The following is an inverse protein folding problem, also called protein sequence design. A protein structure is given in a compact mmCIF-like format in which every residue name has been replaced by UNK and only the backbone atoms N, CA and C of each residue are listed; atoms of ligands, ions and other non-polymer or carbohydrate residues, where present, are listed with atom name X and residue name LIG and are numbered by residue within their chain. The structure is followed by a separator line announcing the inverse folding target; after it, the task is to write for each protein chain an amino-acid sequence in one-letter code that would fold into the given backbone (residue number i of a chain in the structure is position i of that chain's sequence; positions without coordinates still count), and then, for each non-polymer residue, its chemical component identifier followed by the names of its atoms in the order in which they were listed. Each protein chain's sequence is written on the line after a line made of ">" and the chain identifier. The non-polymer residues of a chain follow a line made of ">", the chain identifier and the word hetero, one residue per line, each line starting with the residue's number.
data_IF_894175465101
#
_entry.id   IF_894175465101
#
_cell.length_a   1.000
_cell.length_b   1.000
_cell.length_c   1.000
_cell.angle_alpha   90.00
_cell.angle_beta   90.00
_cell.angle_gamma   90.00
#
_symmetry.space_group_name_H-M   'P 1'
#
loop_
_entity.id
_entity.type
_entity.pdbx_description
1 polymer ?
#
# COMPACT_ATOMS: atom_id res chain seq x y z
N UNK A 1 17.82 9.19 18.43
CA UNK A 1 17.79 10.71 17.72
C UNK A 1 16.22 11.16 18.14
N UNK A 2 16.21 12.55 18.55
CA UNK A 2 14.34 13.01 18.21
C UNK A 2 14.12 12.83 16.68
N UNK A 3 12.90 12.51 16.20
CA UNK A 3 12.27 12.54 15.09
C UNK A 3 12.92 13.98 13.98
N UNK A 4 12.97 14.14 12.93
CA UNK A 4 13.11 15.25 12.10
C UNK A 4 11.69 16.22 12.78
N UNK A 5 10.98 15.53 12.87
CA UNK A 5 9.52 16.25 13.08
C UNK A 5 9.42 15.62 14.73
N UNK A 6 9.72 16.32 15.96
CA UNK A 6 9.44 15.22 17.18
C UNK A 6 8.30 15.79 18.36
N UNK A 7 7.36 16.48 17.11
CA UNK A 7 5.40 16.87 17.59
C UNK A 7 5.01 16.24 16.60
N UNK A 8 5.25 15.50 15.19
CA UNK A 8 4.28 15.30 14.59
C UNK A 8 4.82 13.91 13.94
N UNK A 9 4.82 12.40 14.67
CA UNK A 9 4.65 10.94 14.32
C UNK A 9 4.22 11.28 13.00
N UNK A 10 3.33 11.52 12.42
CA UNK A 10 3.13 11.14 10.72
C UNK A 10 3.75 12.08 9.78
N UNK A 11 4.09 13.31 10.05
CA UNK A 11 4.94 13.33 8.98
C UNK A 11 6.35 13.51 8.83
N UNK A 12 6.65 13.38 10.34
CA UNK A 12 8.37 12.67 10.48
C UNK A 12 8.21 11.02 9.97
N UNK A 13 7.04 10.09 9.95
CA UNK A 13 7.18 9.13 9.29
C UNK A 13 7.06 8.84 7.66
N UNK A 14 6.49 9.91 7.02
CA UNK A 14 6.41 10.27 5.58
C UNK A 14 7.67 10.89 5.17
N UNK A 15 8.08 11.51 5.64
CA UNK A 15 9.45 12.38 5.30
C UNK A 15 10.90 11.14 5.52
N UNK A 16 10.28 10.12 6.79
CA UNK A 16 12.06 9.19 6.80
C UNK A 16 11.26 8.31 5.21
N UNK A 17 10.33 8.04 5.24
CA UNK A 17 9.71 7.19 3.59
C UNK A 17 10.58 7.83 2.52
N UNK A 18 10.31 9.06 2.20
CA UNK A 18 11.08 9.47 1.19
C UNK A 18 12.01 9.68 0.75
N UNK A 19 12.80 10.20 2.22
CA UNK A 19 14.08 9.79 2.29
C UNK A 19 14.92 9.07 2.16
N UNK A 20 14.15 7.54 2.30
CA UNK A 20 14.58 6.31 2.22
C UNK A 20 14.43 6.10 0.50
N UNK A 21 13.28 6.52 -0.05
CA UNK A 21 13.50 6.35 -1.54
C UNK A 21 14.64 6.55 -1.85
N UNK A 22 15.30 8.10 -1.74
CA UNK A 22 16.35 8.58 -2.41
C UNK A 22 17.48 7.74 -2.70
N UNK A 23 17.58 6.29 -1.66
CA UNK A 23 18.40 5.22 -2.19
C UNK A 23 18.47 4.31 -3.47
N UNK A 24 17.16 4.50 -4.37
CA UNK A 24 16.39 4.12 -5.57
C UNK A 24 16.12 5.18 -6.47
N UNK A 25 16.36 6.07 -6.67
CA UNK A 25 16.18 7.47 -6.93
C UNK A 25 15.20 7.72 -7.00
N UNK A 26 13.98 7.59 -5.83
CA UNK A 26 12.91 8.12 -6.10
C UNK A 26 12.42 9.31 -5.89
N UNK A 27 13.34 9.56 -4.91
CA UNK A 27 13.64 11.02 -4.33
C UNK A 27 15.09 11.83 -4.41
N UNK A 28 15.71 12.92 -3.99
CA UNK A 28 16.59 13.34 -3.51
C UNK A 28 16.71 13.61 -2.10
N UNK A 29 17.64 13.50 -1.41
CA UNK A 29 18.09 13.45 0.08
C UNK A 29 17.97 15.52 0.16
N UNK A 30 18.90 15.96 -0.25
CA UNK A 30 18.71 17.33 0.00
C UNK A 30 17.64 18.36 -0.48
N UNK A 31 16.86 17.99 -1.77
CA UNK A 31 15.59 18.60 -1.62
C UNK A 31 14.67 17.82 -0.46
N UNK A 32 14.45 17.11 -0.28
CA UNK A 32 13.39 16.46 0.82
C UNK A 32 14.48 17.81 2.44
N UNK A 33 15.39 17.40 2.44
CA UNK A 33 15.81 18.21 4.09
C UNK A 33 15.89 19.63 3.73
N UNK A 34 15.82 19.95 2.66
CA UNK A 34 16.06 21.54 2.47
C UNK A 34 14.15 21.96 2.47
N UNK A 35 13.21 21.02 2.45
CA UNK A 35 12.12 21.41 2.54
C UNK A 35 11.48 21.49 4.04
N UNK A 36 11.86 21.07 4.67
CA UNK A 36 11.92 20.32 6.60
C UNK A 36 11.95 22.13 6.88
N UNK A 37 12.68 23.23 6.96
CA UNK A 37 12.82 24.10 7.31
C UNK A 37 11.78 25.43 6.66
N UNK A 38 10.87 24.61 5.84
CA UNK A 38 9.94 25.41 5.25
C UNK A 38 8.62 25.38 6.01
N UNK A 39 8.64 23.81 6.75
CA UNK A 39 7.48 23.78 6.89
C UNK A 39 7.10 24.08 8.40
N UNK A 40 5.80 24.33 8.78
CA UNK A 40 5.64 24.46 10.07
C UNK A 40 4.98 23.28 10.67
N UNK A 41 5.19 22.66 11.91
CA UNK A 41 5.09 21.55 12.70
C UNK A 41 3.82 21.33 13.11
N UNK A 42 2.73 20.87 12.25
CA UNK A 42 1.50 19.75 12.31
C UNK A 42 0.70 20.48 11.78
N UNK A 43 1.28 21.46 10.78
CA UNK A 43 0.14 21.28 9.74
C UNK A 43 0.38 21.32 8.40
N UNK A 44 -0.68 20.07 8.16
CA UNK A 44 -0.86 19.35 6.59
C UNK A 44 -1.11 20.43 5.65
N UNK A 45 -1.09 21.45 5.45
CA UNK A 45 -1.53 22.71 4.22
C UNK A 45 0.20 23.27 4.31
N UNK A 46 0.69 23.30 5.02
CA UNK A 46 2.44 23.59 4.69
C UNK A 46 2.79 22.76 4.32
N UNK A 47 3.12 21.35 4.56
CA UNK A 47 3.80 19.80 4.13
C UNK A 47 3.06 20.44 2.63
N UNK A 48 1.56 20.02 2.51
CA UNK A 48 1.52 20.66 0.87
C UNK A 48 1.98 21.26 -0.06
N UNK A 49 2.30 22.67 0.58
CA UNK A 49 2.55 24.09 -0.57
C UNK A 49 4.12 23.82 -0.29
N UNK A 50 4.66 23.05 0.39
CA UNK A 50 6.15 22.76 0.43
C UNK A 50 6.87 21.76 -0.97
N UNK A 51 5.68 20.38 -0.58
CA UNK A 51 5.98 19.63 -1.47
C UNK A 51 5.64 20.04 -3.25
N UNK A 52 4.36 21.28 -2.91
CA UNK A 52 4.10 21.10 -4.02
C UNK A 52 5.12 22.83 -5.00
N UNK A 53 5.37 23.28 -3.98
CA UNK A 53 5.97 24.40 -4.44
C UNK A 53 7.58 23.68 -4.66
N UNK A 54 7.95 22.74 -4.22
CA UNK A 54 9.08 21.95 -5.04
C UNK A 54 8.69 21.35 -6.48
N UNK A 55 7.55 20.48 -6.71
CA UNK A 55 7.09 20.13 -7.86
C UNK A 55 7.25 21.23 -8.58
N UNK A 56 6.76 22.28 -8.27
CA UNK A 56 6.54 23.88 -9.22
C UNK A 56 8.11 24.27 -9.93
N UNK A 57 9.05 24.13 -8.65
CA UNK A 57 10.79 24.41 -9.20
C UNK A 57 11.25 23.33 -10.26
N UNK A 58 10.94 22.35 -10.08
CA UNK A 58 11.53 21.43 -10.13
C UNK A 58 11.20 21.10 -11.76
N UNK A 59 10.13 21.47 -11.75
CA UNK A 59 9.32 21.40 -13.29
C UNK A 59 9.84 22.57 -14.13
N UNK A 60 9.69 23.45 -13.14
CA UNK A 60 10.52 25.23 -14.36
C UNK A 60 12.28 24.63 -14.24
N UNK A 61 12.72 24.24 -13.63
CA UNK A 61 14.32 23.92 -13.69
C UNK A 61 14.35 22.62 -14.80
N UNK A 62 13.63 22.04 -14.90
CA UNK A 62 13.16 20.87 -16.06
C UNK A 62 13.44 21.63 -17.01
N UNK A 63 12.29 23.04 -17.27
CA UNK A 63 11.87 23.63 -18.73
C UNK A 63 13.02 24.08 -19.30
N UNK A 64 14.22 24.40 -18.12
CA UNK A 64 15.29 25.22 -18.87
C UNK A 64 16.70 24.79 -19.16
N UNK A 65 16.60 22.77 -19.10
CA UNK A 65 17.65 21.98 -19.55
C UNK A 65 16.58 20.78 -20.19
N UNK A 66 16.94 21.08 -21.74
CA UNK A 66 16.24 20.19 -22.95
C UNK A 66 17.62 19.46 -22.83
N UNK A 67 17.65 17.89 -22.81
CA UNK A 67 16.69 17.00 -23.38
C UNK A 67 17.10 16.02 -22.72
N UNK A 68 16.42 15.46 -21.81
CA UNK A 68 16.64 13.81 -21.42
C UNK A 68 15.56 13.62 -20.25
N UNK A 69 15.54 14.02 -19.47
CA UNK A 69 14.87 13.77 -17.84
C UNK A 69 13.68 14.70 -18.02
N UNK A 70 13.21 15.44 -18.79
CA UNK A 70 11.66 16.13 -19.52
C UNK A 70 10.44 15.23 -19.63
N UNK A 71 10.96 14.21 -20.12
CA UNK A 71 9.76 12.97 -20.24
C UNK A 71 9.29 12.10 -19.39
N UNK A 72 9.67 12.04 -18.19
CA UNK A 72 9.23 11.38 -16.74
C UNK A 72 8.19 12.23 -16.00
N UNK A 73 8.41 13.50 -15.62
CA UNK A 73 7.38 14.25 -14.55
C UNK A 73 6.95 15.15 -15.62
N UNK A 74 6.23 15.58 -16.62
CA UNK A 74 5.66 16.66 -17.10
C UNK A 74 4.97 16.55 -18.38
N UNK A 75 3.57 16.45 -17.83
CA UNK A 75 2.22 16.34 -18.40
C UNK A 75 1.85 15.09 -18.53
N UNK A 76 0.51 14.71 -17.72
CA UNK A 76 0.01 13.16 -17.82
C UNK A 76 0.35 12.52 -17.34
N UNK A 77 -0.06 11.77 -16.17
CA UNK A 77 0.41 10.63 -15.09
C UNK A 77 0.66 9.77 -16.15
N UNK A 78 -0.33 8.91 -17.43
CA UNK A 78 0.04 8.07 -17.57
C UNK A 78 1.17 8.01 -19.11
N UNK A 79 0.99 9.53 -19.59
CA UNK A 79 2.47 9.89 -20.44
C UNK A 79 3.33 10.12 -19.83
N UNK A 80 3.79 10.69 -18.98
CA UNK A 80 4.78 11.30 -18.56
C UNK A 80 5.49 9.53 -17.79
N UNK A 81 4.82 8.48 -17.12
CA UNK A 81 4.96 7.67 -17.09
C UNK A 81 5.33 6.51 -17.96
N UNK A 82 4.95 6.50 -18.56
CA UNK A 82 5.08 5.56 -20.31
C UNK A 82 6.43 5.96 -20.91
N UNK A 83 6.75 7.25 -20.68
CA UNK A 83 8.24 7.62 -21.21
C UNK A 83 9.09 7.54 -20.38
N UNK A 84 8.54 7.69 -18.99
CA UNK A 84 9.98 7.19 -17.43
C UNK A 84 10.09 5.32 -17.85
N UNK A 85 9.18 4.41 -18.22
CA UNK A 85 9.24 3.26 -18.72
C UNK A 85 10.09 2.87 -20.24
N UNK A 86 10.10 3.38 -20.64
CA UNK A 86 11.02 3.82 -21.84
C UNK A 86 12.08 3.73 -21.73
N UNK A 87 12.53 4.66 -21.26
CA UNK A 87 13.89 4.53 -20.57
C UNK A 87 14.44 3.44 -19.80
N UNK A 88 13.41 2.92 -19.06
CA UNK A 88 13.85 1.55 -18.34
C UNK A 88 14.30 -0.19 -19.43
N UNK A 89 14.62 0.57 -20.29
CA UNK A 89 14.66 -0.56 -21.64
C UNK A 89 14.08 -1.71 -21.82
N UNK A 90 13.67 -2.51 -20.49
CA UNK A 90 13.27 -4.21 -20.51
C UNK A 90 11.49 -3.92 -19.95
N UNK A 91 11.10 -2.85 -19.87
CA UNK A 91 9.50 -3.02 -19.36
C UNK A 91 8.30 -3.30 -20.41
N UNK A 92 7.35 -3.98 -20.51
CA UNK A 92 6.07 -3.65 -21.35
C UNK A 92 4.97 -3.39 -20.38
N UNK A 93 4.25 -2.80 -21.17
CA UNK A 93 2.75 -2.34 -20.60
C UNK A 93 1.77 -3.30 -20.74
N UNK A 94 0.78 -4.22 -19.85
CA UNK A 94 -0.44 -4.78 -20.54
C UNK A 94 -1.64 -4.20 -20.34
N UNK A 95 -2.91 -4.53 -20.32
CA UNK A 95 -3.57 -4.26 -19.88
C UNK A 95 -4.63 -5.60 -19.61
N UNK A 96 -4.62 -6.30 -18.65
CA UNK A 96 -5.33 -7.47 -18.68
C UNK A 96 -7.19 -7.29 -18.53
N UNK A 97 -8.03 -8.38 -18.86
CA UNK A 97 -9.71 -7.97 -18.28
C UNK A 97 -9.72 -9.16 -17.09
N UNK A 98 -10.63 -8.62 -16.15
CA UNK A 98 -10.85 -9.17 -15.22
C UNK A 98 -12.33 -10.65 -15.72
N UNK A 99 -12.05 -11.92 -15.82
CA UNK A 99 -13.06 -12.27 -16.12
C UNK A 99 -14.27 -12.52 -15.95
N UNK A 100 -14.55 -12.10 -15.01
CA UNK A 100 -15.54 -11.75 -13.82
C UNK A 100 -16.22 -11.00 -14.04
N UNK A 101 -15.89 -9.84 -14.25
CA UNK A 101 -16.25 -8.46 -13.72
C UNK A 101 -15.88 -7.57 -15.01
N UNK A 102 -16.51 -6.30 -14.91
CA UNK A 102 -16.11 -5.09 -15.54
C UNK A 102 -15.16 -4.01 -15.41
N UNK A 103 -13.50 -4.56 -15.49
CA UNK A 103 -12.83 -3.73 -14.76
C UNK A 103 -11.50 -4.38 -15.22
N UNK A 104 -10.44 -3.44 -16.17
CA UNK A 104 -9.13 -3.84 -16.45
C UNK A 104 -8.51 -3.88 -15.38
N UNK A 105 -6.90 -4.57 -15.47
CA UNK A 105 -5.81 -5.30 -14.77
C UNK A 105 -4.78 -4.30 -15.56
N UNK A 106 -4.06 -2.78 -15.37
CA UNK A 106 -2.97 -2.49 -15.79
C UNK A 106 -1.84 -3.70 -15.10
N UNK A 107 -1.10 -4.11 -16.18
CA UNK A 107 0.59 -4.52 -15.66
C UNK A 107 1.87 -4.06 -16.42
N UNK A 108 2.71 -4.15 -15.76
CA UNK A 108 3.92 -3.70 -16.54
C UNK A 108 4.69 -4.84 -15.65
N UNK A 109 5.20 -5.61 -16.78
CA UNK A 109 6.26 -6.33 -17.05
C UNK A 109 7.77 -6.12 -17.17
N UNK A 110 8.60 -6.57 -16.03
CA UNK A 110 10.20 -5.84 -16.44
C UNK A 110 10.62 -7.10 -16.47
N UNK A 111 11.41 -7.57 -17.87
CA UNK A 111 12.10 -8.86 -18.15
C UNK A 111 13.43 -9.02 -16.79
N UNK A 112 14.03 -9.75 -16.37
CA UNK A 112 15.37 -9.66 -15.78
C UNK A 112 16.34 -10.27 -16.97
N UNK A 113 17.54 -9.67 -17.23
CA UNK A 113 18.82 -9.96 -17.88
C UNK A 113 18.59 -11.65 -17.52
N UNK A 114 19.41 -12.44 -19.03
CA UNK A 114 19.82 -13.13 -18.97
C UNK A 114 19.19 -14.73 -19.88
N UNK A 115 19.67 -15.54 -19.65
CA UNK A 115 18.79 -16.79 -20.51
C UNK A 115 18.10 -17.96 -19.38
N UNK A 116 17.06 -18.34 -20.27
CA UNK A 116 16.25 -19.35 -19.16
C UNK A 116 15.49 -18.26 -18.30
N UNK A 117 14.06 -19.51 -17.96
CA UNK A 117 13.08 -19.26 -16.96
C UNK A 117 13.77 -18.77 -15.75
N UNK A 118 12.72 -17.78 -15.20
CA UNK A 118 13.30 -16.68 -13.93
C UNK A 118 12.32 -16.93 -12.72
N UNK A 119 12.68 -17.18 -11.91
CA UNK A 119 11.66 -16.24 -10.62
C UNK A 119 10.97 -15.17 -10.72
N UNK A 120 9.74 -15.42 -10.55
CA UNK A 120 8.66 -13.97 -11.13
C UNK A 120 7.85 -13.59 -9.81
N UNK A 121 8.62 -12.35 -9.54
CA UNK A 121 7.64 -11.70 -8.88
C UNK A 121 6.55 -10.98 -9.10
N UNK A 122 5.55 -10.94 -8.71
CA UNK A 122 4.12 -10.11 -8.91
C UNK A 122 4.11 -9.24 -7.60
N UNK A 123 4.04 -7.98 -8.21
CA UNK A 123 3.59 -6.59 -6.85
C UNK A 123 2.56 -5.87 -7.35
N UNK A 124 1.61 -5.64 -6.14
CA UNK A 124 0.80 -4.89 -6.18
C UNK A 124 0.25 -4.40 -5.16
N UNK A 125 -0.08 -2.76 -5.38
CA UNK A 125 -0.73 -1.99 -3.96
C UNK A 125 -2.08 -1.89 -3.80
N UNK A 126 -2.98 -2.45 -4.82
CA UNK A 126 -4.72 -2.50 -4.68
C UNK A 126 -5.22 -1.39 -5.22
N UNK A 127 -4.77 0.02 -5.74
CA UNK A 127 -5.37 1.51 -5.92
C UNK A 127 -5.19 1.20 -7.42
N UNK A 128 -6.32 1.27 -8.00
CA UNK A 128 -6.73 1.55 -9.53
C UNK A 128 -7.27 2.67 -10.27
N UNK A 129 -8.35 3.79 -9.09
CA UNK A 129 -8.50 4.86 -8.95
C UNK A 129 -10.20 4.56 -8.73
N UNK A 130 -10.64 3.07 -8.74
CA UNK A 130 -12.54 2.89 -8.74
C UNK A 130 -12.64 2.53 -7.19
N UNK A 131 -11.45 2.60 -6.50
CA UNK A 131 -11.52 2.03 -5.26
C UNK A 131 -11.02 0.53 -4.60
N UNK A 132 -10.61 0.24 -3.36
CA UNK A 132 -9.61 -0.35 -2.60
C UNK A 132 -10.66 -1.75 -2.91
N UNK A 133 -10.58 -2.89 -3.12
CA UNK A 133 -11.49 -4.38 -3.65
C UNK A 133 -10.73 -5.16 -2.50
N UNK A 134 -11.53 -6.35 -1.50
CA UNK A 134 -10.70 -7.30 -0.64
C UNK A 134 -10.24 -8.40 -1.46
N UNK A 135 -11.18 -8.73 -2.34
CA UNK A 135 -11.08 -9.99 -2.65
C UNK A 135 -9.90 -9.94 -3.69
N UNK A 136 -8.53 -9.74 -3.64
CA UNK A 136 -7.92 -9.31 -4.77
C UNK A 136 -7.16 -10.79 -5.58
N UNK A 137 -7.52 -12.01 -5.11
CA UNK A 137 -7.88 -13.21 -5.84
C UNK A 137 -8.29 -12.82 -7.34
N UNK A 138 -9.64 -11.47 -7.52
CA UNK A 138 -9.55 -11.51 -8.74
C UNK A 138 -8.58 -10.49 -9.80
N UNK A 139 -7.79 -10.17 -8.94
CA UNK A 139 -6.78 -9.33 -9.58
C UNK A 139 -5.60 -10.32 -10.12
N UNK A 140 -5.20 -10.60 -8.67
CA UNK A 140 -3.86 -11.81 -9.01
C UNK A 140 -3.78 -12.70 -9.70
N UNK A 141 -5.04 -13.43 -9.94
CA UNK A 141 -5.44 -15.24 -10.61
C UNK A 141 -5.50 -14.76 -12.39
N UNK A 142 -5.90 -13.53 -12.59
CA UNK A 142 -5.49 -12.82 -14.17
C UNK A 142 -4.10 -12.74 -14.75
N UNK A 143 -2.93 -11.89 -13.35
CA UNK A 143 -1.85 -11.88 -13.55
C UNK A 143 -0.95 -13.00 -13.74
N UNK A 144 -1.61 -14.13 -12.95
CA UNK A 144 -0.85 -15.38 -12.77
C UNK A 144 -0.94 -15.93 -13.98
N UNK A 145 -2.12 -15.85 -14.53
CA UNK A 145 -2.85 -16.26 -15.76
C UNK A 145 -1.89 -16.25 -16.96
N UNK A 146 -1.83 -14.40 -16.81
CA UNK A 146 -1.30 -13.61 -17.76
C UNK A 146 0.70 -14.33 -18.24
N UNK A 147 1.06 -14.59 -16.86
CA UNK A 147 2.26 -14.89 -16.54
C UNK A 147 2.66 -16.61 -17.13
N UNK A 148 1.55 -17.21 -16.74
CA UNK A 148 1.87 -18.72 -17.01
C UNK A 148 1.80 -18.64 -18.81
N UNK A 149 0.77 -18.00 -18.99
CA UNK A 149 0.28 -18.32 -20.56
C UNK A 149 1.17 -17.45 -21.52
N UNK A 150 2.35 -16.84 -21.25
CA UNK A 150 3.49 -16.21 -21.37
C UNK A 150 4.46 -16.83 -21.28
N UNK A 151 4.53 -17.42 -20.67
CA UNK A 151 5.81 -18.46 -19.91
C UNK A 151 7.22 -18.77 -20.93
N UNK A 152 7.05 -18.91 -21.62
CA UNK A 152 8.23 -19.01 -22.84
C UNK A 152 8.50 -17.51 -23.23
N UNK A 153 7.72 -16.90 -23.61
CA UNK A 153 8.08 -15.21 -24.26
C UNK A 153 9.00 -14.34 -22.82
N UNK A 154 8.48 -14.76 -21.77
CA UNK A 154 8.87 -14.09 -20.69
C UNK A 154 9.78 -14.86 -20.30
N UNK A 155 10.24 -15.95 -20.04
CA UNK A 155 10.94 -16.81 -19.40
C UNK A 155 10.82 -16.43 -18.17
N UNK A 156 9.26 -17.26 -17.93
CA UNK A 156 8.64 -17.31 -16.45
C UNK A 156 9.09 -18.64 -16.53
N UNK A 157 9.38 -18.49 -14.30
CA UNK A 157 9.74 -20.41 -14.14
C UNK A 157 8.56 -20.10 -13.45
N UNK A 158 7.42 -21.42 -14.29
CA UNK A 158 5.87 -21.17 -13.66
C UNK A 158 5.71 -22.12 -11.83
N UNK A 159 6.95 -22.58 -11.95
CA UNK A 159 7.07 -23.29 -10.15
C UNK A 159 7.40 -22.33 -9.15
N UNK A 160 8.11 -21.37 -9.68
CA UNK A 160 9.03 -20.16 -8.58
C UNK A 160 7.93 -19.01 -8.88
N UNK A 161 6.41 -18.63 -8.86
CA UNK A 161 5.88 -17.30 -8.77
C UNK A 161 5.67 -16.65 -7.45
N UNK A 162 6.15 -15.41 -6.91
CA UNK A 162 6.00 -14.85 -5.54
C UNK A 162 4.97 -13.58 -5.86
N UNK A 163 4.22 -13.91 -4.79
CA UNK A 163 3.49 -12.48 -4.90
C UNK A 163 4.17 -11.69 -3.56
N UNK A 164 3.98 -10.24 -3.46
CA UNK A 164 4.92 -9.31 -2.74
C UNK A 164 3.36 -8.49 -2.67
N UNK A 165 2.95 -7.97 -1.05
CA UNK A 165 2.28 -7.02 -0.77
C UNK A 165 2.58 -6.09 -0.09
N UNK A 166 3.08 -5.00 -0.26
CA UNK A 166 3.26 -3.52 0.49
C UNK A 166 2.40 -2.99 1.07
N UNK A 167 2.25 -2.67 2.67
CA UNK A 167 1.20 -1.97 3.44
C UNK A 167 0.11 -2.83 3.44
N UNK A 168 -0.79 -2.40 3.36
CA UNK A 168 -2.21 -2.77 2.57
C UNK A 168 -2.13 -3.82 1.66
N UNK A 169 -1.28 -3.85 0.56
CA UNK A 169 -0.72 -4.74 -0.38
C UNK A 169 -0.53 -6.41 0.48
N UNK A 170 -0.39 -6.19 1.87
CA UNK A 170 0.09 -7.11 2.62
C UNK A 170 -1.12 -8.34 3.18
N UNK A 171 -1.98 -7.07 3.42
CA UNK A 171 -3.33 -7.75 3.62
C UNK A 171 -3.68 -8.49 1.95
N UNK A 172 -3.93 -8.15 1.14
CA UNK A 172 -4.42 -8.16 0.15
C UNK A 172 -3.95 -9.90 -0.74
N UNK A 173 -2.01 -9.68 -0.51
CA UNK A 173 -1.30 -10.46 -0.86
C UNK A 173 -1.72 -11.95 -0.14
N UNK A 174 -1.83 -11.91 1.12
CA UNK A 174 -2.43 -13.14 1.85
C UNK A 174 -3.48 -13.86 1.54
N UNK A 175 -4.49 -12.83 1.40
CA UNK A 175 -5.82 -13.09 0.78
C UNK A 175 -6.12 -13.79 -0.59
N UNK A 176 -4.99 -13.35 -1.39
CA UNK A 176 -4.74 -13.37 -2.73
C UNK A 176 -4.32 -15.50 -2.79
N UNK A 177 -2.86 -15.23 -2.11
CA UNK A 177 -2.88 -16.59 -1.31
C UNK A 177 -3.25 -18.18 -0.75
N UNK A 178 -4.40 -17.28 -0.39
CA UNK A 178 -5.58 -17.98 -0.06
C UNK A 178 -6.61 -18.86 -0.93
N UNK A 179 -6.10 -18.50 -2.53
CA UNK A 179 -7.05 -18.48 -3.47
C UNK A 179 -6.31 -19.36 -4.81
N UNK A 180 -5.59 -18.61 -4.29
CA UNK A 180 -4.12 -18.64 -5.88
C UNK A 180 -3.37 -20.02 -5.56
N UNK A 181 -3.46 -21.05 -5.85
CA UNK A 181 -2.73 -21.94 -5.22
C UNK A 181 -1.30 -22.19 -6.00
N UNK A 182 -1.14 -21.55 -7.46
CA UNK A 182 -0.18 -21.24 -8.36
C UNK A 182 1.12 -21.05 -7.52
N UNK A 183 1.12 -19.88 -6.41
CA UNK A 183 1.59 -18.81 -5.85
C UNK A 183 3.01 -20.07 -5.34
N UNK A 184 4.13 -20.01 -5.31
CA UNK A 184 5.81 -20.57 -4.50
C UNK A 184 5.95 -19.98 -3.33
N UNK A 185 5.64 -18.88 -3.44
CA UNK A 185 5.75 -17.89 -1.91
C UNK A 185 4.74 -16.84 -2.00
N UNK A 186 4.19 -16.33 -0.88
CA UNK A 186 3.53 -14.73 -0.38
C UNK A 186 4.82 -13.92 0.58
N UNK A 187 4.87 -12.83 0.24
CA UNK A 187 5.53 -11.82 0.56
C UNK A 187 4.72 -10.63 1.25
N UNK A 188 4.34 -10.83 2.79
CA UNK A 188 3.38 -9.30 3.40
C UNK A 188 4.32 -8.62 4.40
N UNK A 189 4.47 -7.52 3.74
CA UNK A 189 4.99 -6.40 4.34
C UNK A 189 4.09 -4.76 4.43
N UNK A 190 3.30 -5.24 5.31
CA UNK A 190 3.71 -5.54 6.93
C UNK A 190 2.18 -6.90 6.55
N UNK A 191 2.20 -7.91 7.55
CA UNK A 191 1.12 -8.71 7.83
C UNK A 191 -0.13 -7.86 8.24
N UNK A 192 -0.95 -7.89 7.95
CA UNK A 192 -2.31 -7.10 8.17
C UNK A 192 -3.57 -8.47 8.24
N UNK A 193 -4.10 -8.43 9.56
CA UNK A 193 -5.09 -9.30 10.13
C UNK A 193 -6.19 -8.98 9.71
N UNK A 194 -6.33 -7.55 9.86
CA UNK A 194 -8.19 -7.00 10.05
C UNK A 194 -7.70 -5.46 9.69
N UNK A 195 -7.97 -5.05 9.00
CA UNK A 195 -7.80 -3.59 8.64
C UNK A 195 -8.83 -2.57 9.41
N UNK A 196 -10.03 -2.91 10.20
CA UNK A 196 -11.10 -2.55 10.76
C UNK A 196 -10.44 -1.86 12.02
N UNK A 197 -9.28 -3.16 12.79
CA UNK A 197 -8.40 -2.38 14.04
C UNK A 197 -8.03 -1.25 13.68
N UNK A 198 -7.80 -0.92 12.42
CA UNK A 198 -6.70 0.66 12.09
C UNK A 198 -7.84 1.82 12.26
N UNK A 199 -8.89 1.37 11.61
CA UNK A 199 -10.00 2.64 11.82
C UNK A 199 -11.17 2.47 13.03
N UNK A 200 -10.90 1.62 13.75
CA UNK A 200 -11.75 1.64 14.99
C UNK A 200 -10.37 2.32 16.23
N UNK A 201 -9.18 1.92 15.97
CA UNK A 201 -8.22 2.26 17.09
C UNK A 201 -8.16 3.95 17.63
N UNK A 202 -8.47 4.98 16.46
CA UNK A 202 -8.63 6.63 16.90
C UNK A 202 -10.08 7.14 17.27
N UNK A 203 -11.15 5.90 17.33
CA UNK A 203 -12.37 6.22 17.53
C UNK A 203 -12.54 5.98 19.32
N UNK A 204 -13.93 6.50 19.82
CA UNK A 204 -14.31 6.75 20.98
C UNK A 204 -14.23 5.45 21.57
N UNK A 205 -14.35 4.80 22.50
CA UNK A 205 -13.80 3.53 23.51
C UNK A 205 -14.94 2.41 23.16
N UNK A 206 -15.87 2.83 22.81
CA UNK A 206 -17.41 2.27 22.80
C UNK A 206 -17.23 1.70 21.39
N UNK A 207 -16.42 2.36 20.46
CA UNK A 207 -16.34 1.40 18.64
C UNK A 207 -16.26 0.42 18.44
N UNK A 208 -14.91 0.28 19.15
CA UNK A 208 -14.36 -0.93 18.59
C UNK A 208 -14.96 -1.92 19.11
N UNK A 209 -15.38 -1.97 20.71
CA UNK A 209 -16.68 -2.71 21.17
C UNK A 209 -17.48 -2.94 20.48
N UNK A 210 -18.45 -2.44 19.91
CA UNK A 210 -19.64 -2.33 19.44
C UNK A 210 -19.12 -2.99 17.55
N UNK A 211 -18.19 -2.52 16.96
CA UNK A 211 -17.42 -3.60 16.35
C UNK A 211 -17.29 -4.63 16.42
N UNK A 212 -16.46 -4.79 16.90
CA UNK A 212 -16.21 -6.49 17.67
C UNK A 212 -16.94 -7.62 17.85
N UNK A 213 -17.81 -7.11 18.47
CA UNK A 213 -19.52 -7.87 18.70
C UNK A 213 -20.35 -8.16 17.43
N UNK A 214 -19.91 -7.61 16.17
CA UNK A 214 -20.32 -8.09 15.15
C UNK A 214 -22.40 -8.14 14.83
N UNK A 215 -23.07 -8.17 15.90
CA UNK A 215 -23.96 -8.00 15.90
C UNK A 215 -25.33 -7.14 15.29
N UNK A 216 -26.20 -6.95 14.50
CA UNK A 216 -26.64 -6.06 13.87
C UNK A 216 -27.26 -5.39 14.63
N UNK A 217 -27.50 -5.30 15.86
CA UNK A 217 -27.91 -4.09 16.29
C UNK A 217 -26.79 -3.11 16.57
N UNK A 218 -25.28 -3.72 17.19
CA UNK A 218 -24.60 -3.13 17.50
C UNK A 218 -23.76 -2.26 16.58
N UNK A 219 -23.42 -3.15 15.19
CA UNK A 219 -23.42 -2.27 14.15
C UNK A 219 -24.01 -0.81 13.58
N UNK A 220 -25.50 -0.91 14.09
CA UNK A 220 -26.90 0.02 13.40
C UNK A 220 -26.09 1.00 14.82
N UNK A 221 -25.43 0.69 16.09
CA UNK A 221 -25.57 1.69 16.95
C UNK A 221 -24.04 1.79 16.77
N UNK A 222 -23.43 1.49 15.89
CA UNK A 222 -21.58 1.98 15.54
C UNK A 222 -22.10 2.86 14.07
N UNK A 223 -22.81 2.79 13.81
CA UNK A 223 -23.17 3.57 12.18
C UNK A 223 -23.94 4.99 12.74
N UNK A 224 -24.58 4.73 13.98
CA UNK A 224 -25.12 6.24 14.43
C UNK A 224 -24.30 7.01 15.46
N UNK A 225 -23.48 6.51 16.19
CA UNK A 225 -21.99 7.24 16.76
C UNK A 225 -21.48 7.75 15.86
N UNK A 226 -20.68 6.70 14.83
CA UNK A 226 -19.75 7.18 14.06
C UNK A 226 -21.10 8.69 13.45
N UNK A 227 -21.91 8.96 12.70
CA UNK A 227 -22.44 9.34 12.40
C UNK A 227 -22.41 10.91 12.68
N UNK A 228 -22.93 10.50 14.38
CA UNK A 228 -23.48 11.72 15.16
C UNK A 228 -21.76 12.51 15.50
N UNK A 229 -20.79 10.97 15.44
CA UNK A 229 -19.50 12.81 15.94
C UNK A 229 -19.09 13.13 14.27
N UNK A 230 -19.06 12.26 13.63
CA UNK A 230 -19.10 13.66 11.89
C UNK A 230 -19.67 14.53 12.27
N UNK A 231 -21.31 14.45 12.41
CA UNK A 231 -22.59 15.73 12.25
C UNK A 231 -21.84 16.15 12.98
N UNK A 232 -20.89 16.32 14.45
CA UNK A 232 -20.75 17.30 15.50
C UNK A 232 -19.72 18.94 15.09
N UNK A 233 -19.21 17.87 13.78
CA UNK A 233 -17.92 18.94 13.70
C UNK A 233 -16.73 18.57 14.97
N UNK A 234 -16.86 18.06 15.97
CA UNK A 234 -16.04 17.62 16.83
C UNK A 234 -14.16 16.76 16.91
N UNK A 235 -14.67 16.39 14.94
CA UNK A 235 -13.15 15.86 14.96
C UNK A 235 -12.25 16.77 14.95
N UNK A 236 -10.62 16.34 15.28
CA UNK A 236 -10.05 17.33 15.26
C UNK A 236 -10.23 17.25 14.10
N UNK A 237 -9.10 18.62 13.35
CA UNK A 237 -8.64 18.32 11.97
C UNK A 237 -7.62 17.33 11.34
N UNK A 238 -6.90 16.79 12.17
CA UNK A 238 -5.83 15.78 12.06
C UNK A 238 -6.84 14.13 12.02
N UNK A 239 -8.15 14.47 12.45
CA UNK A 239 -8.76 13.12 12.36
C UNK A 239 -9.70 12.92 10.87
N UNK A 240 -10.16 14.43 10.66
CA UNK A 240 -11.57 14.39 9.18
C UNK A 240 -10.65 14.20 8.36
N UNK A 241 -9.41 14.76 8.17
CA UNK A 241 -8.72 14.10 6.83
C UNK A 241 -8.46 13.02 6.56
N UNK A 242 -7.93 11.77 7.53
CA UNK A 242 -7.58 10.41 6.85
C UNK A 242 -9.18 9.81 6.75
N UNK A 243 -10.27 10.37 7.41
CA UNK A 243 -11.70 9.81 7.39
C UNK A 243 -11.84 10.42 6.10
N UNK A 244 -11.66 11.54 4.97
CA UNK A 244 -11.94 11.96 3.89
C UNK A 244 -11.19 11.32 2.64
N UNK A 245 -10.17 10.83 3.69
CA UNK A 245 -8.89 10.45 2.57
C UNK A 245 -9.21 9.18 2.34
N UNK A 246 -9.91 8.23 2.97
CA UNK A 246 -10.05 6.82 2.96
C UNK A 246 -11.45 6.53 2.64
N UNK A 247 -12.61 7.36 2.69
CA UNK A 247 -13.82 7.54 1.87
C UNK A 247 -13.37 7.70 0.32
N UNK A 248 -12.46 9.06 0.00
CA UNK A 248 -12.28 9.02 -1.10
C UNK A 248 -11.29 7.70 -2.02
N UNK A 249 -10.35 6.79 -1.27
CA UNK A 249 -9.69 5.84 -1.52
C UNK A 249 -10.53 4.60 -1.88
N UNK A 250 -11.39 4.06 -0.44
CA UNK A 250 -12.25 3.24 -0.95
C UNK A 250 -13.74 3.84 -1.80
N UNK A 251 -13.92 4.74 -2.25
CA UNK A 251 -14.78 4.90 -3.66
C UNK A 251 -16.00 4.86 -2.25
N UNK A 252 -16.53 5.76 -1.35
CA UNK A 252 -17.53 5.37 -0.52
C UNK A 252 -18.22 6.93 -0.33
N UNK A 253 -19.37 7.11 -0.28
CA UNK A 253 -20.25 8.55 -0.01
C UNK A 253 -20.21 8.70 1.19
N UNK A 254 -20.37 7.67 2.23
CA UNK A 254 -20.54 8.13 3.58
C UNK A 254 -19.59 6.91 4.67
N UNK A 255 -19.56 7.17 6.11
CA UNK A 255 -18.86 6.43 6.73
C UNK A 255 -19.30 4.93 7.17
N UNK A 256 -20.72 5.41 7.22
CA UNK A 256 -21.43 3.70 7.60
C UNK A 256 -20.87 2.94 6.28
N UNK A 257 -21.04 3.46 5.14
CA UNK A 257 -20.45 2.85 3.32
C UNK A 257 -18.59 2.17 3.75
N UNK A 258 -17.91 3.22 4.03
CA UNK A 258 -16.67 2.98 4.48
C UNK A 258 -16.49 1.98 5.21
N UNK A 259 -17.19 1.38 6.53
CA UNK A 259 -16.93 0.89 7.69
C UNK A 259 -17.57 -0.63 6.91
N UNK A 260 -18.59 -0.38 6.27
CA UNK A 260 -19.42 -1.84 5.75
C UNK A 260 -18.26 -2.46 4.72
N UNK A 261 -17.55 -1.57 3.69
CA UNK A 261 -16.56 -2.01 2.96
C UNK A 261 -15.13 -2.75 3.62
N UNK A 262 -14.79 -1.46 4.81
CA UNK A 262 -13.46 -2.57 5.46
C UNK A 262 -14.04 -3.65 6.57
N UNK A 263 -15.49 -3.48 6.95
CA UNK A 263 -15.36 -5.09 7.41
C UNK A 263 -15.46 -6.38 6.57
N UNK A 264 -15.08 -6.56 5.19
CA UNK A 264 -14.19 -7.24 4.50
C UNK A 264 -12.91 -7.61 4.46
N UNK A 265 -12.09 -6.72 5.19
CA UNK A 265 -11.17 -6.49 4.90
C UNK A 265 -10.02 -6.88 6.40
N UNK A 266 -10.28 -8.67 6.29
CA UNK A 266 -10.16 -9.17 7.29
C UNK A 266 -9.91 -10.65 6.52
N UNK A 267 -8.57 -11.17 7.39
CA UNK A 267 -8.13 -12.69 7.27
C UNK A 267 -8.93 -13.84 7.47
N UNK A 268 -9.46 -13.42 8.67
CA UNK A 268 -10.61 -13.92 9.74
C UNK A 268 -11.31 -15.29 8.63
N UNK A 269 -11.51 -16.19 8.74
CA UNK A 269 -12.35 -17.52 8.18
C UNK A 269 -11.44 -17.44 6.35
N UNK A 270 -10.51 -16.67 6.11
CA UNK A 270 -9.54 -16.99 4.90
C UNK A 270 -8.36 -17.29 4.60
N UNK A 271 -8.07 -17.09 5.78
CA UNK A 271 -6.19 -17.43 5.65
C UNK A 271 -5.78 -18.85 6.06
N UNK A 272 -7.24 -19.66 6.42
CA UNK A 272 -6.99 -21.20 6.19
C UNK A 272 -6.71 -21.91 4.48
N UNK A 273 -7.08 -20.66 3.87
CA UNK A 273 -6.84 -21.14 3.01
C UNK A 273 -5.37 -21.49 2.01
N UNK A 274 -4.46 -20.23 2.73
CA UNK A 274 -3.42 -20.34 2.21
C UNK A 274 -2.56 -21.55 2.12
N UNK A 275 -1.83 -21.90 1.29
CA UNK A 275 -1.33 -23.33 0.79
C UNK A 275 0.55 -23.12 1.13
N UNK A 276 1.26 -21.81 0.05
CA UNK A 276 2.58 -21.24 0.64
C UNK A 276 2.85 -20.82 1.80
N UNK A 277 4.28 -20.93 1.67
CA UNK A 277 5.36 -20.09 2.68
C UNK A 277 4.79 -18.64 2.93
N UNK A 278 4.62 -17.87 3.71
CA UNK A 278 4.59 -16.88 3.63
C UNK A 278 5.49 -15.86 4.38
N UNK A 279 6.45 -15.29 3.84
CA UNK A 279 7.22 -14.18 4.76
C UNK A 279 5.99 -13.10 5.30
N UNK A 280 6.58 -12.24 6.35
CA UNK A 280 5.36 -11.69 7.21
C UNK A 280 6.44 -10.66 8.01
N UNK A 281 6.88 -9.17 6.74
CA UNK A 281 7.18 -7.97 7.63
C UNK A 281 6.89 -7.64 9.02
N UNK A 282 7.63 -7.23 9.46
CA UNK A 282 7.11 -6.65 11.09
C UNK A 282 7.69 -5.01 10.97
N UNK A 283 7.57 -4.13 11.39
CA UNK A 283 8.30 -3.05 11.62
C UNK A 283 8.47 -2.58 13.21
N UNK A 284 9.14 -2.36 14.03
CA UNK A 284 9.36 -2.67 15.41
C UNK A 284 9.01 -0.98 15.92
N UNK A 285 8.89 0.08 15.11
CA UNK A 285 8.36 1.16 15.13
C UNK A 285 6.70 1.32 14.39
N UNK A 286 6.64 0.55 13.67
CA UNK A 286 5.32 0.56 12.89
C UNK A 286 4.21 1.15 13.58
N UNK A 287 3.39 2.50 13.14
CA UNK A 287 2.37 2.93 14.16
C UNK A 287 0.78 2.68 13.44
N UNK A 288 0.74 1.71 12.48
CA UNK A 288 -0.69 1.45 11.87
C UNK A 288 -0.98 0.13 12.52
N UNK A 289 0.10 -0.72 11.83
CA UNK A 289 -0.31 -2.21 12.29
C UNK A 289 0.13 -3.10 13.44
N UNK A 290 0.39 -2.32 14.38
CA UNK A 290 1.45 -2.97 15.37
C UNK A 290 0.46 -4.01 16.09
N UNK A 291 1.41 -5.46 16.23
CA UNK A 291 0.96 -6.29 16.93
C UNK A 291 -0.54 -7.49 15.80
N UNK A 292 -0.65 -6.79 14.57
CA UNK A 292 -1.34 -7.65 13.42
C UNK A 292 0.32 -8.46 12.80
N UNK A 293 0.96 -8.11 12.28
CA UNK A 293 1.91 -9.40 11.89
C UNK A 293 2.13 -10.81 12.64
N UNK A 294 1.86 -10.42 14.24
CA UNK A 294 1.99 -11.67 14.63
C UNK A 294 0.93 -12.60 15.13
N UNK A 295 -0.31 -11.86 14.73
CA UNK A 295 -1.49 -11.97 14.94
C UNK A 295 -1.47 -13.20 13.07
N UNK A 296 -0.91 -12.55 12.01
CA UNK A 296 -1.17 -13.33 10.90
C UNK A 296 0.22 -14.61 10.93
N UNK A 297 1.11 -14.30 11.91
CA UNK A 297 1.95 -15.26 11.95
C UNK A 297 1.47 -16.61 12.69
N UNK A 298 0.41 -16.59 13.88
CA UNK A 298 0.14 -17.11 14.71
C UNK A 298 -0.90 -18.02 14.08
N UNK A 299 -2.22 -17.20 13.09
CA UNK A 299 -2.86 -17.99 12.27
C UNK A 299 -2.38 -19.35 11.11
N UNK A 300 -0.92 -18.99 10.54
CA UNK A 300 -0.34 -19.71 9.56
C UNK A 300 0.28 -20.77 9.91
N UNK A 301 0.90 -20.74 11.17
CA UNK A 301 1.30 -21.80 11.85
C UNK A 301 2.90 -21.99 11.18
N UNK A 302 3.12 -23.13 10.88
CA UNK A 302 4.67 -23.24 10.33
C UNK A 302 4.97 -22.54 8.81
N UNK A 303 3.32 -22.27 8.15
CA UNK A 303 3.81 -21.51 6.73
C UNK A 303 3.73 -20.25 6.93
N UNK A 304 4.12 -19.43 8.56
CA UNK A 304 4.36 -18.10 8.52
C UNK A 304 5.72 -17.85 9.01
N UNK A 305 5.94 -17.09 8.37
CA UNK A 305 8.15 -16.65 8.57
C UNK A 305 7.60 -15.19 8.99
N UNK A 306 7.83 -15.02 10.51
CA UNK A 306 7.77 -13.84 10.98
C UNK A 306 9.50 -13.07 10.92
N UNK A 307 9.36 -11.74 10.18
CA UNK A 307 10.30 -11.01 11.03
C UNK A 307 10.36 -10.06 11.26
N UNK A 308 11.09 -8.98 12.03
CA UNK A 308 10.88 -8.07 13.09
C UNK A 308 12.16 -7.18 12.26
N UNK A 309 11.68 -5.97 11.97
CA UNK A 309 13.32 -5.01 11.43
C UNK A 309 12.77 -3.94 12.47
N UNK A 310 14.49 -4.32 13.18
CA UNK A 310 14.42 -3.17 14.19
C UNK A 310 14.98 -1.90 13.76
N UNK A 311 15.18 -0.74 14.96
CA UNK A 311 15.71 0.67 14.41
C UNK A 311 16.87 0.41 13.61
N UNK A 312 18.08 -0.65 14.49
CA UNK A 312 19.20 -0.37 13.60
C UNK A 312 19.61 -1.28 12.54
N UNK A 313 18.45 -1.67 11.92
CA UNK A 313 18.49 -2.45 10.30
C UNK A 313 17.94 -1.00 9.73
N UNK A 314 17.38 0.44 9.67
CA UNK A 314 17.58 1.45 9.16
C UNK A 314 15.91 1.26 8.67
N UNK A 315 14.90 0.07 9.04
CA UNK A 315 13.95 -0.09 8.98
C UNK A 315 12.70 0.70 9.43
N UNK A 316 12.83 1.88 10.13
CA UNK A 316 12.01 2.67 10.45
C UNK A 316 10.14 2.68 9.91
N UNK A 317 10.22 2.60 9.06
CA UNK A 317 8.83 2.06 8.11
C UNK A 317 8.93 0.73 7.47
N UNK A 318 7.99 -0.02 7.32
CA UNK A 318 8.37 -1.62 6.44
C UNK A 318 8.64 -1.26 5.02
N UNK A 319 8.48 0.30 4.35
CA UNK A 319 8.60 0.14 3.15
C UNK A 319 10.09 0.55 3.25
N UNK A 320 10.70 1.47 4.27
CA UNK A 320 11.83 1.61 4.49
C UNK A 320 12.91 0.03 4.42
N UNK A 321 12.52 -0.45 5.06
CA UNK A 321 13.05 -2.00 4.88
C UNK A 321 12.81 -3.46 3.86
N UNK A 322 11.90 -3.11 3.08
CA UNK A 322 11.72 -3.68 1.82
C UNK A 322 12.12 -2.94 0.57
N UNK A 323 13.30 -2.21 1.14
CA UNK A 323 13.91 -1.84 -0.29
C UNK A 323 15.46 -1.75 -0.06
#
# INVERSE_FOLDING_TARGET
>A
MAGLFPNNDSVDYEMLRLISAARYQGSDVLEILQLIPTMTPGGFESWHDAFYGLAQRVEVEIHDRTTRLSSLCGRGRLPGFDRALGVLGNATRHTLNSPKDDFEIPIIVYKAPGIGPKHTMILGNGFDGVGFIYDWERVVTPVVDFAVANAETLEVDTAKLVLLGYSMGGFLAVRAAAFEHRLAACIAVDGIWDMSMLFTAKMPPEAPTLWRSGTPENRVRFDEAISALLASGKLAIGAQWPMNHAMWAFCTRSAPELYGRIAKFTLEGVIGGVRCPVFIGDAETDIFFKGQPQMVKEKLCEKGHLYTFTKESGADCSVGAAT
#
